data_IF_511058108621
#
_entry.id   IF_511058108621
#
_cell.length_a   1.000
_cell.length_b   1.000
_cell.length_c   1.000
_cell.angle_alpha   90.00
_cell.angle_beta   90.00
_cell.angle_gamma   90.00
#
_symmetry.space_group_name_H-M   'P 1'
#
loop_
_entity.id
_entity.type
_entity.pdbx_description
1 polymer ?
#
# COMPACT_ATOMS: atom_id res chain seq x y z
N UNK A 1 2.45 -8.42 -14.33
CA UNK A 1 1.12 -7.51 -14.06
C UNK A 1 0.38 -8.75 -12.93
N UNK A 2 -0.13 -8.39 -12.01
CA UNK A 2 -0.79 -9.17 -11.14
C UNK A 2 -2.49 -8.73 -11.56
N UNK A 3 -2.91 -10.64 -11.45
CA UNK A 3 -4.21 -11.07 -11.94
C UNK A 3 -4.88 -11.59 -10.15
N UNK A 4 -6.07 -11.20 -10.37
CA UNK A 4 -7.27 -11.99 -9.67
C UNK A 4 -8.23 -12.30 -10.54
N UNK A 5 -8.21 -14.11 -9.91
CA UNK A 5 -9.07 -14.73 -10.50
C UNK A 5 -9.92 -15.45 -9.31
N UNK A 6 -11.43 -14.98 -9.32
CA UNK A 6 -12.38 -15.59 -8.73
C UNK A 6 -13.44 -16.64 -9.28
N UNK A 7 -13.26 -17.52 -10.57
CA UNK A 7 -14.06 -18.06 -10.60
C UNK A 7 -14.58 -19.59 -10.00
N UNK A 8 -13.29 -19.66 -9.11
CA UNK A 8 -13.97 -20.65 -8.15
C UNK A 8 -14.98 -20.27 -7.14
N UNK A 9 -14.99 -19.04 -6.78
CA UNK A 9 -15.84 -18.98 -5.55
C UNK A 9 -17.60 -18.65 -6.42
N UNK A 10 -17.39 -18.85 -7.53
CA UNK A 10 -18.84 -18.84 -8.28
C UNK A 10 -19.92 -19.83 -8.56
N UNK A 11 -19.06 -21.07 -7.40
CA UNK A 11 -20.02 -22.45 -7.09
C UNK A 11 -20.81 -21.72 -5.53
N UNK A 12 -20.28 -20.51 -4.95
CA UNK A 12 -21.62 -20.28 -4.04
C UNK A 12 -21.52 -18.54 -3.93
N UNK A 13 -21.16 -17.76 -4.81
CA UNK A 13 -21.26 -16.37 -4.54
C UNK A 13 -21.58 -16.51 -6.30
N UNK A 14 -23.05 -15.23 -6.49
CA UNK A 14 -22.87 -15.44 -7.97
C UNK A 14 -22.61 -14.26 -8.83
N UNK A 15 -22.11 -14.06 -10.01
CA UNK A 15 -21.33 -13.09 -10.72
C UNK A 15 -22.55 -11.86 -10.61
N UNK A 16 -23.97 -12.19 -10.98
CA UNK A 16 -24.82 -10.62 -10.34
C UNK A 16 -24.31 -9.87 -8.95
N UNK A 17 -24.12 -11.24 -8.26
CA UNK A 17 -24.33 -10.38 -6.83
C UNK A 17 -22.81 -9.60 -6.67
N UNK A 18 -21.90 -9.97 -7.23
CA UNK A 18 -20.57 -9.33 -7.49
C UNK A 18 -20.84 -8.10 -8.01
N UNK A 19 -21.32 -7.81 -9.50
CA UNK A 19 -21.56 -7.01 -10.20
C UNK A 19 -22.83 -5.78 -9.27
N UNK A 20 -23.39 -6.50 -8.36
CA UNK A 20 -24.14 -5.56 -7.42
C UNK A 20 -23.66 -3.98 -6.78
N UNK A 21 -22.48 -4.98 -5.99
CA UNK A 21 -21.39 -4.06 -5.47
C UNK A 21 -21.10 -2.63 -6.21
N UNK A 22 -21.61 -2.79 -7.40
CA UNK A 22 -20.57 -1.76 -8.48
C UNK A 22 -20.83 -0.14 -8.20
N UNK A 23 -22.07 0.12 -7.90
CA UNK A 23 -22.17 1.39 -6.76
C UNK A 23 -21.64 2.05 -5.86
N UNK A 24 -21.38 0.72 -4.55
CA UNK A 24 -21.06 1.24 -3.57
C UNK A 24 -19.55 0.88 -3.53
N UNK A 25 -18.47 0.20 -4.40
CA UNK A 25 -16.93 0.32 -4.36
C UNK A 25 -17.11 1.74 -5.38
N UNK A 26 -17.50 2.24 -6.41
CA UNK A 26 -17.40 3.35 -6.84
C UNK A 26 -17.87 4.58 -5.98
N UNK A 27 -18.48 4.32 -4.82
CA UNK A 27 -18.61 5.51 -3.90
C UNK A 27 -17.62 5.48 -3.00
N UNK A 28 -17.19 4.34 -2.57
CA UNK A 28 -16.12 4.09 -1.83
C UNK A 28 -14.79 4.79 -2.28
N UNK A 29 -14.53 4.54 -3.49
CA UNK A 29 -13.19 4.70 -4.39
C UNK A 29 -13.17 5.85 -4.03
N UNK A 30 -14.48 7.34 -4.73
CA UNK A 30 -14.47 8.46 -4.62
C UNK A 30 -14.44 8.57 -2.77
N UNK A 31 -14.92 8.53 -2.22
CA UNK A 31 -14.44 8.95 -0.42
C UNK A 31 -12.96 8.67 -0.29
N UNK A 32 -12.27 7.51 -0.92
CA UNK A 32 -10.69 7.56 -0.57
C UNK A 32 -10.01 8.58 -1.44
N UNK A 33 -10.52 8.76 -2.32
CA UNK A 33 -9.81 10.31 -3.30
C UNK A 33 -9.91 11.36 -2.95
N UNK A 34 -11.18 11.56 -2.18
CA UNK A 34 -11.58 12.74 -2.02
C UNK A 34 -11.02 13.43 -0.56
N UNK A 35 -10.93 12.37 -0.12
CA UNK A 35 -10.35 12.34 1.50
C UNK A 35 -12.01 12.74 2.36
N UNK A 36 -13.31 12.14 1.93
CA UNK A 36 -14.50 12.41 3.12
C UNK A 36 -14.64 11.42 3.92
N UNK A 37 -14.61 10.29 3.72
CA UNK A 37 -14.68 9.21 4.92
C UNK A 37 -13.72 9.08 6.37
N UNK A 38 -14.13 8.41 7.26
CA UNK A 38 -13.91 8.40 8.47
C UNK A 38 -12.31 7.51 9.08
N UNK A 39 -11.18 8.48 9.27
CA UNK A 39 -9.48 8.02 9.32
C UNK A 39 -9.68 9.19 8.18
N UNK A 40 -9.40 9.94 7.26
CA UNK A 40 -9.08 10.95 6.05
C UNK A 40 -7.90 11.29 6.29
N UNK A 41 -7.25 11.12 8.29
CA UNK A 41 -5.98 12.12 8.59
C UNK A 41 -5.27 10.78 7.90
N UNK A 42 -5.45 9.68 7.74
CA UNK A 42 -4.45 8.68 7.35
C UNK A 42 -4.17 7.89 5.96
N UNK A 43 -4.81 8.80 4.96
CA UNK A 43 -4.88 8.06 3.55
C UNK A 43 -3.68 8.60 2.71
N UNK A 44 -2.30 9.02 3.51
CA UNK A 44 -1.37 9.33 3.22
C UNK A 44 -0.55 8.16 2.21
N UNK A 45 -1.09 6.88 2.37
CA UNK A 45 -0.66 6.10 1.58
C UNK A 45 -1.30 6.16 0.17
N UNK A 46 -2.43 6.50 -0.38
CA UNK A 46 -3.10 6.53 -1.11
C UNK A 46 -2.29 7.12 -2.61
N UNK A 47 -1.95 7.68 -2.45
CA UNK A 47 -0.86 8.27 -3.61
C UNK A 47 0.70 8.46 -3.34
N UNK A 48 1.04 8.25 -2.08
CA UNK A 48 2.85 7.65 -1.72
C UNK A 48 3.48 7.00 -3.33
N UNK A 49 3.50 6.07 -4.06
CA UNK A 49 3.84 5.61 -4.95
C UNK A 49 4.23 6.91 -5.65
N UNK A 50 2.98 7.24 -6.21
CA UNK A 50 3.50 8.05 -6.88
C UNK A 50 3.79 9.47 -7.01
N UNK A 51 3.89 9.75 -5.40
CA UNK A 51 4.32 11.06 -4.92
C UNK A 51 5.58 11.24 -4.58
N UNK A 52 6.60 9.43 -4.33
CA UNK A 52 7.63 9.30 -4.35
C UNK A 52 8.53 10.25 -5.43
N UNK A 53 9.49 11.48 -4.70
CA UNK A 53 9.71 12.02 -6.18
C UNK A 53 11.61 11.30 -6.21
N UNK A 54 12.10 11.52 -7.37
CA UNK A 54 13.76 10.99 -7.73
C UNK A 54 14.53 11.41 -6.60
N UNK A 55 14.62 12.58 -6.35
CA UNK A 55 15.62 13.49 -5.02
C UNK A 55 14.73 12.65 -3.55
N UNK A 56 14.55 11.92 -3.19
CA UNK A 56 13.98 11.67 -2.30
C UNK A 56 14.26 10.08 -1.74
N UNK A 57 14.11 9.40 -3.34
CA UNK A 57 15.15 7.91 -3.50
C UNK A 57 16.44 8.39 -3.81
N UNK A 58 16.76 9.37 -4.20
CA UNK A 58 18.09 9.57 -4.25
C UNK A 58 18.92 9.81 -2.68
N UNK A 59 18.11 10.54 -1.92
CA UNK A 59 18.48 10.45 -0.50
C UNK A 59 18.75 9.47 0.12
N UNK A 60 17.80 8.60 0.36
CA UNK A 60 17.59 7.12 0.59
C UNK A 60 18.44 6.31 0.38
N UNK A 61 19.32 6.47 -1.37
CA UNK A 61 19.89 5.58 -1.80
C UNK A 61 21.19 5.65 -0.95
N UNK A 62 21.66 7.53 -0.49
CA UNK A 62 22.43 7.85 -0.59
C UNK A 62 22.83 7.42 1.16
N UNK A 63 21.64 7.57 1.89
CA UNK A 63 21.85 7.20 3.64
C UNK A 63 22.22 5.65 3.55
N UNK A 64 21.66 4.80 2.92
CA UNK A 64 21.61 3.18 2.99
C UNK A 64 23.01 3.11 2.26
N UNK A 65 23.91 3.74 0.88
CA UNK A 65 25.63 3.75 0.85
C UNK A 65 26.06 3.67 2.45
N UNK A 66 26.09 5.30 2.79
CA UNK A 66 26.82 5.18 4.25
C UNK A 66 26.52 4.46 5.06
N UNK A 67 25.05 3.90 5.70
CA UNK A 67 25.11 2.74 6.73
C UNK A 67 25.73 1.37 6.13
N UNK A 68 25.85 1.02 4.94
CA UNK A 68 26.70 0.15 3.96
C UNK A 68 28.63 0.26 4.04
N UNK A 69 28.51 1.27 4.30
CA UNK A 69 30.22 1.30 4.20
C UNK A 69 30.96 1.72 5.15
N UNK A 70 29.39 2.03 6.48
CA UNK A 70 30.32 2.31 7.64
C UNK A 70 29.79 1.26 9.07
N UNK A 71 29.02 0.43 8.58
CA UNK A 71 28.23 -0.67 9.29
C UNK A 71 28.36 -2.07 8.63
N UNK A 72 29.12 -3.05 9.44
CA UNK A 72 28.82 -4.32 9.14
C UNK A 72 27.73 -4.80 9.67
N UNK A 73 26.98 -4.26 10.56
CA UNK A 73 25.44 -4.85 10.92
C UNK A 73 24.27 -3.62 11.08
N UNK A 74 23.73 -3.49 10.22
CA UNK A 74 22.56 -2.92 11.07
C UNK A 74 21.14 -3.19 12.06
N UNK A 75 20.92 -2.92 13.11
CA UNK A 75 20.04 -3.25 14.35
C UNK A 75 18.78 -2.03 13.86
N UNK A 76 17.78 -2.53 13.35
CA UNK A 76 16.22 -2.06 13.41
C UNK A 76 16.14 -2.21 14.56
N UNK A 77 15.52 -1.76 15.24
CA UNK A 77 14.64 -1.52 16.60
C UNK A 77 13.28 -1.11 16.18
N UNK A 78 12.33 -2.26 15.98
CA UNK A 78 10.69 -1.79 15.46
C UNK A 78 9.53 -2.95 16.14
N UNK A 79 8.55 -2.72 16.14
CA UNK A 79 7.28 -3.30 16.47
C UNK A 79 6.12 -3.22 15.46
N UNK A 80 5.19 -3.84 15.26
CA UNK A 80 4.23 -3.90 14.41
C UNK A 80 4.40 -3.88 12.97
N UNK A 81 3.92 -2.37 12.65
CA UNK A 81 4.15 -2.15 10.89
C UNK A 81 5.75 -1.97 10.94
N UNK A 82 5.99 -1.39 11.68
CA UNK A 82 7.72 -0.75 11.57
C UNK A 82 8.70 -1.63 11.53
N UNK A 83 8.24 -3.06 11.68
CA UNK A 83 9.24 -4.42 11.89
C UNK A 83 8.28 -5.41 10.55
N UNK A 84 6.42 -5.74 10.35
CA UNK A 84 6.35 -6.30 10.05
C UNK A 84 6.51 -6.16 8.55
N UNK A 85 6.82 -4.70 7.79
CA UNK A 85 7.31 -4.45 6.39
C UNK A 85 8.71 -4.43 6.35
N UNK A 86 9.10 -4.73 6.84
CA UNK A 86 11.03 -5.18 6.93
C UNK A 86 10.93 -6.51 6.54
N UNK A 87 10.47 -7.42 7.56
CA UNK A 87 10.77 -8.77 7.47
C UNK A 87 10.41 -9.77 5.98
N UNK A 88 11.35 -10.40 6.05
CA UNK A 88 11.62 -10.93 4.29
C UNK A 88 10.00 -12.04 4.03
#
# INVERSE_FOLDING_TARGET
>A
MISLNIEKTFGFISKEKVSAYESEVKAAQRMLEDGTGKGNDFLGWLHLPSSIGKEHLADLKATAKVLRENCEVVVVAGIGGSYLALAP
#
